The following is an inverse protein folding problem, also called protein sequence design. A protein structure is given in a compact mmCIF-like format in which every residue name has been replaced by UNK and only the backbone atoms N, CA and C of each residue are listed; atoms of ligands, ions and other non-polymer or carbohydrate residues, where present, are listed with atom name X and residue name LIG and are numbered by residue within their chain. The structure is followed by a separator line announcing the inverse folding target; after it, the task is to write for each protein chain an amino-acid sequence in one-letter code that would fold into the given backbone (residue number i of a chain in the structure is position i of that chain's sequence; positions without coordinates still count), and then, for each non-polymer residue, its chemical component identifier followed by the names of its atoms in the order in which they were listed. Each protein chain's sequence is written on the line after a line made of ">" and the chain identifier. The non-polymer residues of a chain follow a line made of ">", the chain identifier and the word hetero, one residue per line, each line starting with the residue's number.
data_IF_758616360723
#
_entry.id   IF_758616360723
#
_cell.length_a   1.000
_cell.length_b   1.000
_cell.length_c   1.000
_cell.angle_alpha   90.00
_cell.angle_beta   90.00
_cell.angle_gamma   90.00
#
_symmetry.space_group_name_H-M   'P 1'
#
loop_
_entity.id
_entity.type
_entity.pdbx_description
1 polymer ?
#
# COMPACT_ATOMS: atom_id res chain seq x y z
N UNK A 1 -29.76 17.39 36.03
CA UNK A 1 -28.68 16.78 35.74
C UNK A 1 -28.26 15.46 34.91
N UNK A 2 -29.34 14.69 35.27
CA UNK A 2 -29.56 13.09 34.58
C UNK A 2 -29.69 13.41 33.09
N UNK A 3 -30.64 14.16 32.63
CA UNK A 3 -31.10 14.43 31.54
C UNK A 3 -30.06 15.08 30.32
N UNK A 4 -28.94 16.07 31.01
CA UNK A 4 -27.86 16.55 30.02
C UNK A 4 -27.11 15.36 29.79
N UNK A 5 -27.04 14.29 30.67
CA UNK A 5 -26.18 12.98 30.50
C UNK A 5 -26.73 11.85 29.91
N UNK A 6 -27.82 11.85 29.41
CA UNK A 6 -28.58 10.85 28.84
C UNK A 6 -28.45 11.60 27.54
N UNK A 7 -28.63 12.87 26.86
CA UNK A 7 -28.38 13.57 25.84
C UNK A 7 -27.44 13.43 25.03
N UNK A 8 -26.30 13.68 26.04
CA UNK A 8 -25.16 13.16 25.51
C UNK A 8 -24.88 12.15 25.25
N UNK A 9 -24.79 11.37 25.90
CA UNK A 9 -25.15 9.72 25.47
C UNK A 9 -25.30 9.73 24.12
N UNK A 10 -26.71 9.92 24.12
CA UNK A 10 -27.46 9.84 22.77
C UNK A 10 -27.22 10.42 21.38
N UNK A 11 -26.29 11.32 21.61
CA UNK A 11 -25.82 12.17 20.30
C UNK A 11 -24.15 11.51 20.02
N UNK A 12 -23.40 10.90 21.12
CA UNK A 12 -22.39 10.36 21.03
C UNK A 12 -22.89 8.95 20.04
N UNK A 13 -24.22 8.10 20.70
CA UNK A 13 -24.21 6.50 19.64
C UNK A 13 -24.53 7.17 18.17
N UNK A 14 -25.24 8.31 17.98
CA UNK A 14 -25.62 8.53 16.77
C UNK A 14 -24.61 8.83 16.20
N UNK A 15 -23.25 9.27 16.14
CA UNK A 15 -22.16 9.40 15.82
C UNK A 15 -20.97 7.96 15.39
N UNK A 16 -21.20 7.61 16.22
CA UNK A 16 -20.66 5.93 16.20
C UNK A 16 -21.37 5.37 15.11
N UNK A 17 -23.04 5.47 14.90
CA UNK A 17 -23.65 4.91 13.78
C UNK A 17 -23.43 4.94 12.51
N UNK A 18 -23.53 6.47 12.22
CA UNK A 18 -23.16 7.43 11.19
C UNK A 18 -21.70 7.11 10.47
N UNK A 19 -20.81 7.57 11.62
CA UNK A 19 -19.23 7.33 10.98
C UNK A 19 -19.06 5.58 10.57
N UNK A 20 -19.68 4.63 10.07
CA UNK A 20 -19.14 3.59 9.66
C UNK A 20 -18.40 3.23 8.58
N UNK A 21 -17.51 2.10 8.84
CA UNK A 21 -16.47 2.40 7.95
C UNK A 21 -16.53 2.81 6.65
N UNK A 22 -16.39 3.27 5.78
CA UNK A 22 -16.32 3.85 4.55
C UNK A 22 -15.69 2.21 3.27
N UNK A 23 -16.68 1.69 2.10
CA UNK A 23 -16.28 0.50 1.58
C UNK A 23 -14.62 1.18 1.01
N UNK A 24 -13.97 0.00 1.52
CA UNK A 24 -12.39 -0.09 0.72
C UNK A 24 -12.45 -0.61 -0.86
N UNK A 25 -11.74 0.65 -2.26
CA UNK A 25 -12.17 0.24 -3.31
C UNK A 25 -11.51 -0.95 -3.32
N UNK A 26 -12.38 -1.80 -3.97
CA UNK A 26 -12.14 -3.28 -4.44
C UNK A 26 -12.27 -3.34 -5.74
N UNK A 27 -11.23 -2.13 -6.50
CA UNK A 27 -10.35 -2.39 -7.85
C UNK A 27 -9.15 -2.67 -7.83
N UNK A 28 -9.07 -4.30 -7.47
CA UNK A 28 -7.79 -5.01 -7.88
C UNK A 28 -7.40 -4.21 -9.76
N UNK A 29 -7.19 -3.14 -10.22
CA UNK A 29 -5.93 -3.38 -11.42
C UNK A 29 -5.27 -3.86 -11.14
N UNK A 30 -5.01 -4.86 -12.13
CA UNK A 30 -3.62 -5.58 -12.08
C UNK A 30 -2.50 -5.10 -11.61
N UNK A 31 -0.99 -4.85 -10.70
CA UNK A 31 -0.55 -4.15 -10.42
C UNK A 31 0.86 -4.37 -11.84
N UNK A 32 0.83 -3.25 -11.72
CA UNK A 32 2.10 -3.29 -12.91
C UNK A 32 3.07 -2.38 -12.30
N UNK A 33 4.70 -2.76 -12.39
CA UNK A 33 5.41 -2.46 -11.69
C UNK A 33 6.00 -1.09 -12.90
N UNK A 34 6.44 0.33 -12.07
CA UNK A 34 6.97 1.27 -12.54
C UNK A 34 8.33 1.09 -12.75
N UNK A 35 8.95 1.59 -14.03
CA UNK A 35 10.12 1.16 -14.21
C UNK A 35 11.08 1.48 -13.38
N UNK A 36 11.05 2.54 -12.13
CA UNK A 36 11.43 2.94 -11.25
C UNK A 36 12.01 1.98 -9.81
N UNK A 37 10.70 1.12 -10.18
CA UNK A 37 10.62 0.02 -9.37
C UNK A 37 11.63 -0.74 -8.33
N UNK A 38 12.25 -1.24 -7.35
CA UNK A 38 13.33 -1.84 -7.05
C UNK A 38 12.60 -3.62 -6.88
N UNK A 39 12.35 -4.18 -7.77
CA UNK A 39 11.79 -5.72 -8.35
C UNK A 39 12.55 -6.80 -7.47
N UNK A 40 12.29 -7.40 -6.21
CA UNK A 40 12.53 -8.50 -5.58
C UNK A 40 11.55 -9.56 -6.31
N UNK A 41 12.32 -10.81 -7.13
CA UNK A 41 11.81 -11.95 -8.28
C UNK A 41 12.41 -12.91 -7.65
N UNK A 42 11.59 -14.23 -7.89
CA UNK A 42 12.37 -15.38 -7.94
C UNK A 42 13.69 -15.29 -9.17
N UNK A 43 14.01 -14.75 -9.74
CA UNK A 43 15.13 -14.50 -10.68
C UNK A 43 16.42 -13.26 -10.64
N UNK A 44 16.05 -12.60 -8.90
CA UNK A 44 16.98 -11.89 -8.43
C UNK A 44 16.28 -10.48 -8.41
N UNK A 45 16.98 -9.52 -8.48
CA UNK A 45 16.36 -8.47 -8.13
C UNK A 45 16.78 -7.38 -9.21
N UNK A 46 15.61 -6.70 -10.09
CA UNK A 46 15.67 -5.86 -11.07
C UNK A 46 15.79 -4.18 -10.59
N UNK A 47 16.51 -3.25 -11.49
CA UNK A 47 16.79 -1.63 -11.20
C UNK A 47 17.98 -2.02 -10.05
N UNK A 48 19.04 -2.75 -9.62
CA UNK A 48 19.93 -2.51 -8.71
C UNK A 48 20.78 -1.30 -9.04
N UNK A 49 20.75 -0.24 -10.20
CA UNK A 49 21.28 0.71 -10.09
C UNK A 49 20.04 1.82 -9.58
N UNK A 50 19.37 1.99 -9.74
CA UNK A 50 18.31 2.69 -8.67
C UNK A 50 18.53 2.47 -7.27
N UNK A 51 18.84 1.07 -6.69
CA UNK A 51 19.16 0.86 -5.07
C UNK A 51 20.61 1.33 -4.97
N UNK A 52 21.30 1.27 -6.02
CA UNK A 52 22.32 1.56 -5.49
C UNK A 52 22.62 3.45 -5.31
N UNK A 53 21.86 4.16 -6.32
CA UNK A 53 21.61 5.38 -6.36
C UNK A 53 21.06 5.51 -4.81
N UNK A 54 19.75 5.41 -4.66
CA UNK A 54 19.10 5.20 -3.11
C UNK A 54 20.27 5.41 -2.06
N UNK A 55 21.17 4.35 -1.79
CA UNK A 55 22.59 4.15 -0.97
C UNK A 55 23.33 5.20 -1.02
N UNK A 56 23.33 5.89 -1.92
CA UNK A 56 24.41 7.34 -2.39
C UNK A 56 23.40 8.32 -1.60
N UNK A 57 22.25 8.73 -1.83
CA UNK A 57 22.00 9.71 -1.67
C UNK A 57 21.36 9.83 0.13
N UNK A 58 20.92 8.64 0.67
CA UNK A 58 21.30 8.63 1.83
C UNK A 58 22.46 8.61 2.73
N UNK A 59 23.48 8.20 2.05
CA UNK A 59 24.86 8.02 2.70
C UNK A 59 25.17 9.55 2.63
N UNK A 60 25.14 10.50 1.86
CA UNK A 60 25.35 11.82 1.73
C UNK A 60 24.26 12.72 2.33
N UNK A 61 23.65 12.00 3.34
CA UNK A 61 22.48 13.21 4.23
C UNK A 61 21.48 13.58 2.72
N UNK A 62 21.21 13.02 1.56
CA UNK A 62 20.39 13.06 0.57
C UNK A 62 19.27 12.83 0.96
N UNK A 63 17.90 13.38 1.49
CA UNK A 63 16.61 12.53 1.16
C UNK A 63 16.01 12.06 -0.09
N UNK A 64 15.89 10.62 -0.03
CA UNK A 64 15.74 10.12 -1.41
C UNK A 64 14.21 8.88 -0.91
N UNK A 65 13.63 8.53 -1.77
CA UNK A 65 12.34 7.62 -1.71
C UNK A 65 12.55 6.58 -2.63
N UNK A 66 12.49 5.91 -2.63
CA UNK A 66 12.35 4.19 -3.56
C UNK A 66 11.13 3.53 -3.00
N UNK A 67 10.44 2.62 -3.87
CA UNK A 67 9.26 1.41 -4.13
C UNK A 67 9.79 0.65 -4.25
N UNK A 68 10.03 -0.35 -3.20
CA UNK A 68 10.44 -1.72 -3.48
C UNK A 68 8.89 -2.75 -3.51
N UNK A 69 9.18 -3.65 -4.34
CA UNK A 69 7.81 -4.28 -5.33
C UNK A 69 8.35 -5.64 -5.39
N UNK A 70 8.02 -6.68 -4.56
CA UNK A 70 7.42 -7.89 -4.67
C UNK A 70 6.17 -8.54 -5.49
N UNK A 71 6.53 -9.44 -6.55
CA UNK A 71 5.46 -10.36 -7.08
C UNK A 71 5.58 -11.53 -6.85
N UNK A 72 4.66 -12.39 -7.14
CA UNK A 72 4.54 -13.95 -8.04
C UNK A 72 4.11 -13.82 -9.62
N UNK A 73 4.64 -13.80 -10.57
CA UNK A 73 4.32 -14.03 -11.58
C UNK A 73 3.40 -15.05 -11.83
N UNK A 74 2.38 -15.30 -12.15
CA UNK A 74 1.06 -16.48 -12.12
C UNK A 74 1.63 -17.28 -13.39
N UNK A 75 2.21 -18.17 -13.64
CA UNK A 75 2.24 -18.77 -14.80
C UNK A 75 1.24 -19.28 -15.27
N UNK A 76 1.24 -18.31 -16.48
CA UNK A 76 0.08 -19.21 -17.67
C UNK A 76 0.57 -20.27 -18.22
N UNK A 77 -0.30 -21.13 -18.05
CA UNK A 77 1.03 -22.70 -18.52
C UNK A 77 -0.33 -22.27 -20.47
N UNK A 78 -0.18 -21.73 -21.18
CA UNK A 78 -1.05 -21.31 -22.55
C UNK A 78 -0.69 -23.00 -23.37
N UNK A 79 -1.39 -23.62 -22.90
CA UNK A 79 -1.26 -24.92 -24.31
C UNK A 79 -0.98 -26.01 -24.28
N UNK A 80 -1.31 -26.92 -23.06
CA UNK A 80 -0.91 -28.14 -22.50
C UNK A 80 -2.05 -28.55 -21.78
N UNK A 81 -3.11 -29.06 -22.63
CA UNK A 81 -4.00 -30.13 -22.10
C UNK A 81 -4.81 -30.05 -23.38
#
# INVERSE_FOLDING_TARGET
>A
MRDKKVYLMLILFVFLVFFGCTKSPSHKDPFVPESTDIVSSYKGIENVARLKDFIRNVRNEKEDQIRVVSYTKAVSYNGIL
#
